data_IF_334160509568
#
_entry.id   IF_334160509568
#
_cell.length_a   1.000
_cell.length_b   1.000
_cell.length_c   1.000
_cell.angle_alpha   90.00
_cell.angle_beta   90.00
_cell.angle_gamma   90.00
#
_symmetry.space_group_name_H-M   'P 1'
#
loop_
_entity.id
_entity.type
_entity.pdbx_description
1 polymer ?
#
# COMPACT_ATOMS: atom_id res chain seq x y z
N UNK A 1 28.52 -1.98 -6.34
CA UNK A 1 27.87 -2.75 -5.16
C UNK A 1 28.53 -4.26 -4.79
N UNK A 2 28.95 -5.30 -4.09
CA UNK A 2 29.51 -6.62 -4.28
C UNK A 2 28.04 -7.22 -3.62
N UNK A 3 27.61 -8.03 -4.69
CA UNK A 3 26.44 -9.05 -4.20
C UNK A 3 27.24 -9.76 -3.09
N UNK A 4 26.37 -10.35 -1.89
CA UNK A 4 26.14 -10.94 -0.94
C UNK A 4 25.25 -12.03 -0.56
N UNK A 5 26.17 -13.41 -0.72
CA UNK A 5 25.26 -14.34 -1.12
C UNK A 5 25.06 -15.05 0.76
N UNK A 6 23.96 -15.12 1.01
CA UNK A 6 23.14 -15.83 2.08
C UNK A 6 23.02 -16.78 2.41
N UNK A 7 23.24 -17.72 2.75
CA UNK A 7 22.66 -19.24 3.30
C UNK A 7 21.37 -19.19 3.41
N UNK A 8 20.28 -18.57 3.50
CA UNK A 8 18.59 -18.52 3.88
C UNK A 8 18.11 -17.80 2.23
N UNK A 9 17.05 -18.52 2.28
CA UNK A 9 16.12 -18.28 1.52
C UNK A 9 15.57 -16.89 1.39
N UNK A 10 14.49 -16.02 0.58
CA UNK A 10 13.79 -15.10 0.83
C UNK A 10 12.86 -15.09 1.32
N UNK A 11 12.13 -16.29 2.03
CA UNK A 11 10.70 -16.34 2.77
C UNK A 11 12.02 -16.36 4.20
N UNK A 12 12.66 -17.32 4.33
CA UNK A 12 13.13 -17.03 5.50
C UNK A 12 13.88 -15.62 6.32
N UNK A 13 14.09 -14.60 4.82
CA UNK A 13 14.85 -13.70 5.33
C UNK A 13 13.62 -12.76 5.53
N UNK A 14 12.03 -12.75 4.91
CA UNK A 14 11.06 -11.95 5.36
C UNK A 14 10.74 -12.44 6.90
N UNK A 15 10.65 -13.78 7.00
CA UNK A 15 9.60 -14.08 8.45
C UNK A 15 11.12 -13.38 9.96
N UNK A 16 12.14 -13.23 9.13
CA UNK A 16 13.47 -12.63 10.18
C UNK A 16 13.42 -11.16 10.46
N UNK A 17 12.82 -10.53 9.33
CA UNK A 17 12.59 -9.08 9.20
C UNK A 17 11.16 -8.78 9.98
N UNK A 18 10.34 -9.57 9.58
CA UNK A 18 8.87 -9.33 10.35
C UNK A 18 9.13 -9.26 11.86
N UNK A 19 9.33 -10.60 12.23
CA UNK A 19 9.90 -10.58 13.61
C UNK A 19 10.62 -9.36 14.36
N UNK A 20 11.68 -8.92 13.61
CA UNK A 20 12.03 -7.41 13.71
C UNK A 20 11.36 -6.37 13.96
N UNK A 21 10.82 -6.06 12.66
CA UNK A 21 9.86 -5.02 12.83
C UNK A 21 8.58 -5.38 13.99
N UNK A 22 8.37 -5.82 13.86
CA UNK A 22 7.25 -6.22 15.38
C UNK A 22 7.58 -5.93 16.56
N UNK A 23 8.48 -6.43 16.69
CA UNK A 23 9.33 -6.23 17.95
C UNK A 23 10.06 -5.14 18.43
N UNK A 24 10.34 -4.19 17.39
CA UNK A 24 10.77 -2.95 17.71
C UNK A 24 10.20 -1.57 17.58
N UNK A 25 9.10 -2.19 16.68
CA UNK A 25 8.05 -0.79 16.69
C UNK A 25 6.89 -1.04 16.92
N UNK A 26 5.94 -0.16 17.84
CA UNK A 26 4.62 -0.43 18.05
C UNK A 26 3.95 0.05 17.22
N UNK A 27 4.35 1.01 15.65
CA UNK A 27 3.22 1.35 14.73
C UNK A 27 3.94 0.59 13.88
N UNK A 28 2.86 -0.07 13.03
CA UNK A 28 3.35 -0.75 11.90
C UNK A 28 2.39 -0.57 10.83
N UNK A 29 2.50 0.41 9.49
CA UNK A 29 2.32 0.84 8.32
C UNK A 29 2.14 0.20 7.16
N UNK A 30 1.47 -0.55 6.77
CA UNK A 30 1.46 -0.65 5.21
C UNK A 30 0.94 -0.16 3.68
N UNK A 31 2.10 0.58 3.25
CA UNK A 31 1.66 0.61 1.47
C UNK A 31 1.44 -0.68 1.19
N UNK A 32 0.01 -0.02 0.49
CA UNK A 32 -1.03 -1.18 -0.35
C UNK A 32 -1.46 -0.67 -1.99
N UNK A 33 -0.16 -0.82 -2.72
CA UNK A 33 -0.48 -0.25 -4.20
C UNK A 33 -1.62 -0.88 -5.21
N UNK A 34 -1.83 -2.19 -4.84
CA UNK A 34 -2.77 -2.92 -5.30
C UNK A 34 -2.20 -3.96 -6.49
N UNK A 35 -0.69 -3.75 -6.70
CA UNK A 35 0.53 -4.81 -6.89
C UNK A 35 0.58 -5.74 -7.05
N UNK A 36 0.93 -6.88 -7.68
CA UNK A 36 1.31 -8.07 -7.14
C UNK A 36 2.45 -8.14 -6.10
N UNK A 37 3.62 -7.19 -5.57
CA UNK A 37 4.30 -7.22 -4.55
C UNK A 37 3.40 -6.91 -3.99
N UNK A 38 2.83 -6.24 -3.51
CA UNK A 38 2.06 -5.33 -2.20
C UNK A 38 0.98 -6.86 -1.64
N UNK A 39 0.58 -8.13 -2.79
CA UNK A 39 0.19 -8.98 -2.24
C UNK A 39 0.54 -9.66 -0.71
N UNK A 40 2.58 -9.17 -0.74
CA UNK A 40 3.08 -9.67 0.82
C UNK A 40 1.90 -9.18 1.86
N UNK A 41 1.51 -8.17 1.72
CA UNK A 41 0.44 -7.88 2.92
C UNK A 41 -0.28 -8.99 3.44
N UNK A 42 -0.72 -10.12 2.69
CA UNK A 42 -1.62 -10.96 3.43
C UNK A 42 -0.61 -11.73 4.42
N UNK A 43 0.93 -12.52 3.99
CA UNK A 43 1.62 -13.12 4.58
C UNK A 43 1.91 -11.79 5.74
N UNK A 44 2.15 -10.90 5.83
CA UNK A 44 2.28 -10.07 6.84
C UNK A 44 1.45 -9.99 8.06
N UNK A 45 0.00 -10.31 7.99
CA UNK A 45 -1.27 -10.27 8.08
C UNK A 45 -1.22 -11.17 9.00
N UNK A 46 -1.12 -12.04 8.28
CA UNK A 46 -1.12 -13.82 8.62
C UNK A 46 -0.20 -14.00 9.68
N UNK A 47 1.07 -13.75 9.42
CA UNK A 47 2.10 -13.38 10.48
C UNK A 47 2.08 -12.59 11.66
N UNK A 48 1.42 -11.93 11.40
CA UNK A 48 1.39 -10.95 13.15
C UNK A 48 -0.11 -11.23 13.67
N UNK A 49 -1.06 -11.72 13.31
CA UNK A 49 -2.02 -12.78 13.42
C UNK A 49 -1.73 -13.76 14.61
N UNK A 50 -0.58 -14.50 14.15
CA UNK A 50 0.08 -15.86 14.55
C UNK A 50 0.90 -15.32 15.81
N UNK A 51 1.83 -14.58 15.59
CA UNK A 51 3.04 -14.08 16.82
C UNK A 51 2.90 -13.10 17.70
N UNK A 52 2.01 -11.80 17.03
CA UNK A 52 2.08 -10.38 17.51
C UNK A 52 0.64 -10.57 17.27
N UNK A 53 -0.87 -11.03 17.88
CA UNK A 53 -2.00 -10.71 17.57
C UNK A 53 -2.66 -9.49 18.12
N UNK A 54 -1.71 -8.90 19.31
CA UNK A 54 -2.53 -7.71 19.79
C UNK A 54 -1.72 -6.35 19.53
N UNK A 55 -1.01 -6.74 18.11
CA UNK A 55 -0.37 -5.43 17.29
C UNK A 55 -1.44 -4.71 16.28
N UNK A 56 -2.08 -3.67 16.15
CA UNK A 56 -2.40 -3.33 14.89
C UNK A 56 -1.46 -3.03 14.75
N UNK A 57 -2.47 -2.59 12.87
CA UNK A 57 -1.53 -2.47 11.53
C UNK A 57 -2.33 -1.76 10.95
N UNK A 58 -1.99 -0.61 10.22
CA UNK A 58 -2.45 0.15 9.17
C UNK A 58 -2.32 0.08 7.80
N UNK A 59 -3.07 -0.17 7.13
CA UNK A 59 -2.83 -0.79 5.64
C UNK A 59 -3.53 0.54 4.89
N UNK A 60 -2.66 1.16 3.91
CA UNK A 60 -2.72 2.70 3.39
C UNK A 60 -2.72 2.21 2.04
N UNK A 61 -3.65 3.06 1.30
CA UNK A 61 -3.77 3.26 -0.18
C UNK A 61 -3.58 4.71 -0.85
N UNK A 62 -2.48 4.42 -1.17
CA UNK A 62 -2.63 6.26 -2.11
C UNK A 62 -3.29 6.02 -3.10
N UNK A 63 -4.11 6.79 -3.54
CA UNK A 63 -5.31 6.95 -4.81
C UNK A 63 -4.95 8.11 -5.63
N UNK A 64 -4.06 8.08 -7.02
CA UNK A 64 -3.36 8.94 -7.73
C UNK A 64 -4.77 9.11 -8.83
N UNK A 65 -6.31 9.18 -8.46
CA UNK A 65 -7.51 9.27 -9.59
C UNK A 65 -7.40 8.58 -10.64
N UNK A 66 -6.37 9.00 -11.61
CA UNK A 66 -6.18 8.45 -12.84
C UNK A 66 -4.96 6.92 -12.66
N UNK A 67 -5.82 6.27 -12.08
CA UNK A 67 -5.21 4.20 -12.04
C UNK A 67 -6.06 3.51 -12.94
N UNK A 68 -5.81 2.47 -13.32
CA UNK A 68 -6.87 1.48 -13.90
C UNK A 68 -7.80 0.96 -13.11
N UNK A 69 -8.62 0.58 -13.57
CA UNK A 69 -10.32 0.41 -13.29
C UNK A 69 -10.07 -0.87 -12.67
N UNK A 70 -9.40 -1.87 -13.11
CA UNK A 70 -8.86 -3.06 -12.75
C UNK A 70 -8.34 -2.92 -10.77
N UNK A 71 -7.05 -1.97 -10.94
CA UNK A 71 -6.55 -1.99 -9.70
C UNK A 71 -7.69 -0.70 -8.76
N UNK A 72 -8.16 -0.34 -8.89
CA UNK A 72 -9.12 0.41 -8.22
C UNK A 72 -9.89 -0.75 -7.59
N UNK A 73 -10.45 -1.38 -8.34
CA UNK A 73 -11.79 -2.58 -7.80
C UNK A 73 -10.64 -3.41 -7.40
N UNK A 74 -9.79 -4.00 -7.38
CA UNK A 74 -9.23 -4.96 -6.77
C UNK A 74 -8.85 -4.45 -5.11
N UNK A 75 -7.88 -3.33 -5.20
CA UNK A 75 -8.29 -2.20 -3.95
C UNK A 75 -9.17 -2.34 -2.91
N UNK A 76 -10.54 -1.82 -3.28
CA UNK A 76 -11.79 -2.12 -3.33
C UNK A 76 -11.91 -3.08 -2.23
N UNK A 77 -12.25 -4.18 -3.26
CA UNK A 77 -11.84 -5.55 -2.70
C UNK A 77 -11.38 -6.35 -1.47
N UNK A 78 -10.22 -5.52 -1.80
CA UNK A 78 -9.06 -6.17 -0.43
C UNK A 78 -9.59 -5.30 0.63
N UNK A 79 -10.01 -3.99 0.74
CA UNK A 79 -9.84 -3.32 1.91
C UNK A 79 -11.64 -3.85 2.54
N UNK A 80 -12.38 -4.09 1.36
CA UNK A 80 -13.92 -4.77 2.04
C UNK A 80 -13.65 -6.04 2.81
N UNK A 81 -12.56 -6.73 2.27
CA UNK A 81 -11.92 -8.02 3.07
C UNK A 81 -11.29 -7.68 4.80
N UNK A 82 -9.89 -7.06 4.34
CA UNK A 82 -9.58 -6.22 5.32
C UNK A 82 -10.58 -5.70 6.86
N UNK A 83 -11.41 -5.39 6.20
CA UNK A 83 -12.30 -4.09 7.50
C UNK A 83 -12.67 -4.97 8.01
N UNK A 84 -12.87 -6.88 7.85
CA UNK A 84 -13.48 -7.70 8.86
C UNK A 84 -12.54 -8.09 9.39
N UNK A 85 -11.35 -7.75 9.58
CA UNK A 85 -9.89 -8.43 10.41
C UNK A 85 -9.68 -7.24 11.50
N UNK A 86 -9.65 -7.83 12.51
CA UNK A 86 -9.47 -7.43 13.77
C UNK A 86 -8.16 -7.20 13.78
N UNK A 87 -7.93 -5.80 14.33
CA UNK A 87 -7.05 -5.09 14.55
C UNK A 87 -6.24 -4.54 12.97
N UNK A 88 -6.51 -4.00 11.83
CA UNK A 88 -6.12 -3.61 10.95
C UNK A 88 -7.29 -2.44 11.05
N UNK A 89 -6.24 -1.55 10.54
CA UNK A 89 -6.91 -0.02 10.36
C UNK A 89 -6.42 0.34 8.55
N UNK A 90 -7.37 0.85 7.95
CA UNK A 90 -7.87 1.38 6.58
C UNK A 90 -7.79 2.45 5.94
N UNK A 91 -6.81 2.81 5.06
CA UNK A 91 -6.69 4.39 5.14
C UNK A 91 -6.91 4.14 3.32
N UNK A 92 -7.92 4.72 2.97
CA UNK A 92 -7.37 5.26 1.35
C UNK A 92 -7.47 7.12 1.38
N UNK A 93 -6.14 7.01 0.99
CA UNK A 93 -5.59 8.49 0.80
C UNK A 93 -6.23 9.23 -0.88
N UNK A 94 -7.13 9.98 -0.84
CA UNK A 94 -6.81 11.00 -1.75
C UNK A 94 -6.65 12.43 -1.98
N UNK A 95 -4.67 12.35 -1.83
CA UNK A 95 -4.39 13.63 -2.17
C UNK A 95 -3.71 13.79 -3.10
N UNK A 96 -4.06 15.32 -3.18
CA UNK A 96 -3.46 16.28 -4.50
C UNK A 96 -2.22 16.54 -4.35
N UNK A 97 -1.32 15.42 -4.61
CA UNK A 97 -0.16 14.60 -4.20
C UNK A 97 0.37 15.76 -5.76
N UNK A 98 1.48 16.73 -6.07
CA UNK A 98 2.21 16.91 -7.51
C UNK A 98 3.12 15.50 -7.64
N UNK A 99 2.64 14.49 -8.77
CA UNK A 99 2.64 13.55 -9.58
C UNK A 99 3.69 13.88 -10.98
N UNK A 100 4.43 13.61 -10.95
CA UNK A 100 5.16 13.74 -12.40
C UNK A 100 4.60 12.92 -13.61
N UNK A 101 4.32 13.78 -14.49
CA UNK A 101 3.56 13.24 -16.03
C UNK A 101 4.58 13.24 -16.92
N UNK A 102 4.13 12.34 -18.15
CA UNK A 102 5.45 12.27 -19.44
C UNK A 102 4.42 12.16 -20.12
N UNK A 103 3.01 12.70 -20.14
CA UNK A 103 2.07 12.48 -20.83
C UNK A 103 2.09 13.97 -21.57
N UNK A 104 2.78 14.83 -21.03
CA UNK A 104 2.50 16.64 -21.53
C UNK A 104 3.78 17.00 -21.63
N UNK A 105 4.03 17.47 -22.83
CA UNK A 105 5.39 18.72 -22.90
C UNK A 105 4.84 20.03 -22.27
N UNK A 106 4.10 20.52 -21.83
CA UNK A 106 3.35 21.53 -21.74
C UNK A 106 3.48 21.31 -19.59
N UNK A 107 2.25 20.85 -19.14
CA UNK A 107 2.53 20.92 -17.92
C UNK A 107 3.40 19.40 -17.31
N UNK A 108 4.39 19.52 -16.52
CA UNK A 108 5.08 18.26 -15.89
C UNK A 108 4.58 17.37 -15.46
N UNK A 109 3.72 18.40 -13.84
CA UNK A 109 2.80 17.47 -13.14
C UNK A 109 1.42 17.43 -13.16
N UNK A 110 1.01 16.18 -13.20
CA UNK A 110 -0.53 15.69 -12.60
C UNK A 110 -0.62 16.10 -11.10
N UNK A 111 -1.82 16.62 -10.80
CA UNK A 111 -2.14 16.58 -9.03
C UNK A 111 -3.62 15.76 -9.15
N UNK A 112 -3.91 14.62 -8.43
CA UNK A 112 -4.94 14.07 -7.93
C UNK A 112 -6.17 15.08 -7.75
N UNK A 113 -7.32 14.93 -8.60
CA UNK A 113 -8.61 15.63 -7.88
C UNK A 113 -8.01 17.11 -7.39
N UNK A 114 -7.32 18.00 -8.77
CA UNK A 114 -6.83 19.22 -8.67
C UNK A 114 -8.45 20.45 -8.78
N UNK A 115 -8.90 20.74 -7.66
CA UNK A 115 -10.16 21.88 -7.08
C UNK A 115 -10.73 22.52 -8.71
N UNK A 116 -9.37 22.93 -9.36
CA UNK A 116 -9.53 23.96 -10.51
C UNK A 116 -9.72 23.39 -11.30
N UNK A 117 -9.85 21.53 -11.76
CA UNK A 117 -10.18 21.20 -12.99
C UNK A 117 -11.21 20.15 -12.40
N UNK A 118 -12.54 20.44 -11.68
CA UNK A 118 -13.08 19.32 -11.26
C UNK A 118 -14.01 18.45 -12.65
N UNK A 119 -14.10 19.59 -13.62
CA UNK A 119 -14.31 19.30 -14.03
C UNK A 119 -14.10 18.08 -15.48
N UNK A 120 -13.03 17.68 -15.11
CA UNK A 120 -11.76 16.95 -15.87
C UNK A 120 -11.13 15.46 -15.06
N UNK A 121 -11.96 15.44 -14.07
CA UNK A 121 -11.50 14.67 -12.57
C UNK A 121 -12.01 13.27 -13.50
N UNK A 122 -11.23 12.14 -13.26
CA UNK A 122 -11.02 10.81 -13.97
C UNK A 122 -12.58 9.94 -13.23
N UNK A 123 -12.58 10.16 -12.21
CA UNK A 123 -13.66 10.01 -11.27
C UNK A 123 -13.90 11.02 -9.93
N UNK A 124 -14.97 10.55 -9.41
CA UNK A 124 -14.74 11.45 -8.35
C UNK A 124 -14.43 10.78 -7.38
N UNK A 125 -13.81 11.42 -6.21
CA UNK A 125 -13.13 11.15 -4.73
C UNK A 125 -14.05 10.49 -3.81
#
# INVERSE_FOLDING_TARGET
MKKRYLQQNVYQALLERLHFIFHEFDVVYVSFSGGKDSGLLYILLDFRDKFYPSTSIGVFHQDFEAQYRATTEYVEETFRMLEKRPGVELYWLCLPMATRTALSSFEMYWYPWDDKKETLWVRPM
#
